data_IF_382041413281
#
_entry.id   IF_382041413281
#
_cell.length_a   1.000
_cell.length_b   1.000
_cell.length_c   1.000
_cell.angle_alpha   90.00
_cell.angle_beta   90.00
_cell.angle_gamma   90.00
#
_symmetry.space_group_name_H-M   'P 1'
#
loop_
_entity.id
_entity.type
_entity.pdbx_description
1 polymer ?
#
# COMPACT_ATOMS: atom_id res chain seq x y z
N UNK A 1 -3.07 6.73 13.77
CA UNK A 1 -2.30 6.33 14.79
C UNK A 1 -1.83 4.39 14.50
N UNK A 2 -2.65 3.51 14.41
CA UNK A 2 -2.12 2.54 13.92
C UNK A 2 -1.39 1.90 13.18
N UNK A 3 -1.74 2.68 12.16
CA UNK A 3 -0.70 2.35 10.74
C UNK A 3 0.76 2.31 10.65
N UNK A 4 1.27 3.18 11.31
CA UNK A 4 2.81 3.21 11.90
C UNK A 4 3.44 1.84 12.22
N UNK A 5 3.06 2.24 13.71
CA UNK A 5 3.52 0.97 14.60
C UNK A 5 3.18 -0.12 13.96
N UNK A 6 2.17 -0.51 13.04
CA UNK A 6 1.42 -1.79 12.40
C UNK A 6 2.61 -2.21 11.00
N UNK A 7 3.53 -1.53 10.23
CA UNK A 7 4.07 -1.57 9.70
C UNK A 7 5.29 -1.64 9.75
N UNK A 8 5.79 -0.59 11.04
CA UNK A 8 7.32 -1.08 11.86
C UNK A 8 7.31 -2.22 12.25
N UNK A 9 6.39 -2.54 13.12
CA UNK A 9 6.57 -4.11 13.41
C UNK A 9 6.39 -5.21 12.60
N UNK A 10 5.54 -5.31 11.57
CA UNK A 10 5.38 -6.25 10.05
C UNK A 10 7.27 -6.17 9.45
N UNK A 11 7.39 -4.86 9.02
CA UNK A 11 9.12 -4.89 8.60
C UNK A 11 10.15 -5.35 9.81
N UNK A 12 9.86 -4.98 10.68
CA UNK A 12 10.88 -5.71 11.64
C UNK A 12 11.13 -7.08 11.91
N UNK A 13 9.80 -8.09 12.01
CA UNK A 13 9.60 -9.09 11.63
C UNK A 13 9.66 -9.86 9.77
N UNK A 14 10.04 -9.39 9.13
CA UNK A 14 10.45 -9.51 7.72
C UNK A 14 12.07 -9.57 8.03
N UNK A 15 12.54 -8.36 8.22
CA UNK A 15 14.23 -8.66 8.55
C UNK A 15 14.74 -9.44 9.40
N UNK A 16 14.07 -9.32 10.89
CA UNK A 16 14.44 -10.75 11.65
C UNK A 16 14.08 -11.98 10.81
N UNK A 17 13.21 -12.88 10.12
CA UNK A 17 13.26 -13.56 9.49
C UNK A 17 13.91 -13.81 8.53
N UNK A 18 14.81 -13.34 7.38
CA UNK A 18 15.53 -12.72 6.96
C UNK A 18 16.89 -13.72 7.37
N UNK A 19 17.02 -12.63 8.59
CA UNK A 19 17.95 -13.09 9.50
C UNK A 19 18.24 -14.64 9.50
N UNK A 20 16.98 -15.08 10.55
CA UNK A 20 17.04 -16.83 10.39
C UNK A 20 17.08 -17.56 9.33
N UNK A 21 16.07 -17.05 7.96
CA UNK A 21 16.36 -17.89 7.05
C UNK A 21 17.67 -17.62 6.30
N UNK A 22 18.85 -17.24 6.86
CA UNK A 22 19.97 -16.87 6.39
C UNK A 22 20.48 -15.92 5.55
N UNK A 23 20.11 -15.17 5.61
CA UNK A 23 19.76 -14.19 4.30
C UNK A 23 21.32 -13.48 4.88
N UNK A 24 22.24 -13.27 4.12
CA UNK A 24 23.96 -12.36 4.67
C UNK A 24 23.98 -11.33 3.96
N UNK A 25 23.21 -10.73 2.93
CA UNK A 25 23.04 -9.50 1.96
C UNK A 25 23.02 -8.12 3.10
N UNK A 26 23.83 -7.41 3.27
CA UNK A 26 24.05 -5.86 4.01
C UNK A 26 22.29 -5.71 3.75
N UNK A 27 21.51 -5.20 4.85
CA UNK A 27 20.93 -3.97 4.86
C UNK A 27 21.10 -2.71 3.92
N UNK A 28 20.00 -2.48 2.92
CA UNK A 28 20.02 -1.23 2.38
C UNK A 28 19.17 -0.60 3.01
N UNK A 29 19.62 0.52 3.81
CA UNK A 29 19.00 1.22 4.71
C UNK A 29 18.30 2.48 4.00
N UNK A 30 18.88 3.24 3.18
CA UNK A 30 18.29 4.10 2.57
C UNK A 30 17.11 3.31 1.55
N UNK A 31 16.62 2.39 0.76
CA UNK A 31 16.14 1.41 0.35
C UNK A 31 14.85 1.24 0.62
N UNK A 32 15.07 0.55 2.10
CA UNK A 32 14.16 0.21 2.94
C UNK A 32 13.64 0.89 3.91
N UNK A 33 13.83 2.23 3.94
CA UNK A 33 13.09 3.36 4.59
C UNK A 33 12.51 3.70 3.39
N UNK A 34 12.56 4.08 2.58
CA UNK A 34 11.64 5.03 1.19
C UNK A 34 11.02 3.46 1.11
N UNK A 35 10.55 2.53 1.09
CA UNK A 35 10.08 1.56 1.03
C UNK A 35 8.75 1.27 2.21
N UNK A 36 9.42 1.55 3.32
CA UNK A 36 8.40 2.04 4.58
C UNK A 36 7.90 2.94 4.00
N UNK A 37 8.17 3.52 4.28
CA UNK A 37 7.60 4.94 4.01
C UNK A 37 6.16 5.29 2.93
N UNK A 38 6.84 4.54 1.56
CA UNK A 38 5.78 4.55 0.61
C UNK A 38 4.63 3.90 0.95
N UNK A 39 4.74 2.27 1.37
CA UNK A 39 4.31 1.61 2.47
C UNK A 39 3.29 2.53 3.47
N UNK A 40 3.63 3.10 4.49
CA UNK A 40 2.82 3.78 5.45
C UNK A 40 1.65 4.70 4.52
N UNK A 41 2.58 5.73 3.54
CA UNK A 41 1.42 6.10 2.73
C UNK A 41 0.23 5.42 2.06
N UNK A 42 1.00 4.51 0.98
CA UNK A 42 -0.30 3.67 1.09
C UNK A 42 -1.64 2.82 1.92
N UNK A 43 -0.63 2.48 2.80
CA UNK A 43 -2.05 2.09 4.09
C UNK A 43 -2.64 2.46 4.04
N UNK A 44 -2.29 3.88 4.59
CA UNK A 44 -3.10 5.26 4.80
C UNK A 44 -4.37 5.60 4.03
N UNK A 45 -3.99 5.49 2.72
CA UNK A 45 -5.08 6.22 2.07
C UNK A 45 -5.83 4.59 1.38
N UNK A 46 -5.65 3.89 1.78
CA UNK A 46 -6.27 2.64 1.81
C UNK A 46 -7.31 2.33 2.71
N UNK A 47 -6.57 2.98 4.10
CA UNK A 47 -7.40 2.57 5.87
C UNK A 47 -8.44 3.53 5.60
N UNK A 48 -7.89 5.40 5.01
CA UNK A 48 -8.98 6.03 4.48
C UNK A 48 -10.33 5.47 3.77
N UNK A 49 -10.07 5.10 2.84
CA UNK A 49 -11.21 4.44 2.33
C UNK A 49 -11.73 3.35 2.80
N UNK A 50 -11.11 2.48 3.06
CA UNK A 50 -12.00 1.10 4.30
C UNK A 50 -12.71 2.03 5.52
N UNK A 51 -12.36 2.96 6.33
CA UNK A 51 -13.27 3.87 6.89
C UNK A 51 -14.88 4.43 6.34
N UNK A 52 -14.35 5.64 5.01
CA UNK A 52 -15.34 5.72 4.31
C UNK A 52 -16.48 4.55 4.10
N UNK A 53 -15.66 3.68 3.25
CA UNK A 53 -16.70 2.50 2.99
C UNK A 53 -17.65 1.76 4.52
N UNK A 54 -16.66 1.48 5.84
CA UNK A 54 -17.31 0.90 6.69
C UNK A 54 -18.35 2.43 7.57
N UNK A 55 -18.25 3.66 6.78
CA UNK A 55 -19.22 4.62 7.14
C UNK A 55 -20.46 4.78 6.64
N UNK A 56 -20.57 4.20 5.38
CA UNK A 56 -21.78 4.41 4.14
C UNK A 56 -22.56 2.77 3.95
N UNK A 57 -21.49 2.09 4.44
CA UNK A 57 -22.78 0.57 4.35
C UNK A 57 -22.67 -0.37 5.97
N UNK A 58 -23.72 -0.44 5.98
CA UNK A 58 -24.41 -1.10 7.28
C UNK A 58 -23.71 -2.44 7.28
N UNK A 59 -23.22 -2.87 6.32
CA UNK A 59 -23.34 -4.04 6.32
C UNK A 59 -21.66 -4.14 6.29
N UNK A 60 -20.91 -5.52 7.28
CA UNK A 60 -20.16 -5.19 7.67
C UNK A 60 -18.85 -6.10 6.84
N UNK A 61 -19.97 -7.15 6.24
CA UNK A 61 -19.09 -7.76 5.11
C UNK A 61 -18.68 -7.51 3.94
N UNK A 62 -19.20 -6.11 3.15
CA UNK A 62 -18.96 -5.38 2.26
C UNK A 62 -17.00 -4.69 2.54
N UNK A 63 -17.19 -4.13 3.83
CA UNK A 63 -15.77 -3.97 4.28
C UNK A 63 -14.79 -5.24 4.40
N UNK A 64 -15.00 -6.13 4.78
CA UNK A 64 -14.14 -7.57 4.96
C UNK A 64 -14.04 -7.85 3.51
N UNK A 65 -15.37 -8.56 2.64
CA UNK A 65 -15.11 -8.70 1.29
C UNK A 65 -14.45 -7.71 0.41
N UNK A 66 -14.42 -6.49 0.95
CA UNK A 66 -13.31 -5.40 -0.35
C UNK A 66 -11.77 -5.35 0.02
N UNK A 67 -11.90 -5.55 1.66
CA UNK A 67 -10.53 -5.84 2.02
C UNK A 67 -9.94 -7.26 1.14
N UNK A 68 -10.70 -8.10 1.46
CA UNK A 68 -10.13 -9.80 0.98
C UNK A 68 -10.14 -9.22 -0.59
N UNK A 69 -11.02 -9.09 -1.55
CA UNK A 69 -10.56 -8.85 -2.98
C UNK A 69 -9.11 -8.00 -3.27
N UNK A 70 -9.69 -6.93 -2.76
CA UNK A 70 -8.06 -5.58 -2.41
C UNK A 70 -7.00 -6.81 -2.65
N UNK A 71 -6.67 -7.54 -1.39
CA UNK A 71 -5.52 -8.10 -0.69
C UNK A 71 -5.48 -9.46 -2.62
N UNK A 72 -6.11 -10.16 -3.01
CA UNK A 72 -5.84 -10.53 -3.76
C UNK A 72 -5.72 -10.04 -5.15
N UNK A 73 -6.27 -8.38 -5.54
CA UNK A 73 -5.61 -7.66 -6.38
C UNK A 73 -4.02 -7.18 -6.22
N UNK A 74 -4.29 -6.92 -5.17
CA UNK A 74 -2.68 -6.48 -4.35
C UNK A 74 -1.33 -7.78 -5.37
N UNK A 75 -1.75 -9.14 -4.70
CA UNK A 75 -0.93 -9.91 -5.05
C UNK A 75 -1.00 -10.05 -7.20
N UNK A 76 -2.11 -9.96 -7.55
CA UNK A 76 -2.24 -10.32 -8.96
C UNK A 76 -1.14 -8.97 -9.77
N UNK A 77 -1.54 -7.83 -9.14
CA UNK A 77 -0.63 -6.41 -9.67
C UNK A 77 0.52 -6.80 -10.24
N UNK A 78 1.31 -7.70 -9.53
CA UNK A 78 2.84 -7.75 -9.60
C UNK A 78 2.92 -8.58 -10.76
N UNK A 79 1.80 -8.85 -11.78
CA UNK A 79 2.05 -9.97 -12.79
C UNK A 79 1.49 -8.94 -14.23
N UNK A 80 1.22 -7.50 -13.15
CA UNK A 80 0.46 -6.27 -14.49
C UNK A 80 0.86 -4.86 -14.06
N UNK A 81 2.08 -4.40 -14.06
CA UNK A 81 2.64 -3.65 -13.53
C UNK A 81 2.24 -1.89 -14.09
N UNK A 82 1.52 -2.34 -15.37
CA UNK A 82 0.92 -1.38 -15.57
C UNK A 82 -0.13 -0.76 -15.29
N UNK A 83 -1.23 -1.70 -14.79
CA UNK A 83 -2.49 -1.62 -14.56
C UNK A 83 -2.41 -1.07 -13.17
N UNK A 84 -1.41 -1.88 -12.23
CA UNK A 84 -1.24 -1.75 -10.99
C UNK A 84 -1.03 -0.40 -10.59
N UNK A 85 -0.83 0.64 -11.32
CA UNK A 85 -1.05 2.49 -11.08
C UNK A 85 -2.28 3.03 -11.36
N UNK A 86 -2.53 2.28 -11.49
CA UNK A 86 -4.66 2.67 -11.46
C UNK A 86 -5.49 2.11 -10.37
N UNK A 87 -4.96 0.91 -10.25
CA UNK A 87 -5.54 0.29 -9.00
C UNK A 87 -5.44 0.48 -7.48
N UNK A 88 -5.59 1.55 -6.50
CA UNK A 88 -5.48 1.41 -5.10
C UNK A 88 -4.49 0.24 -4.48
N UNK A 89 -5.27 -0.89 -4.96
CA UNK A 89 -4.81 -1.90 -3.94
C UNK A 89 -3.16 -2.39 -5.42
N UNK A 90 -3.12 -1.94 -6.30
CA UNK A 90 -2.08 -2.13 -6.90
C UNK A 90 -1.11 -1.70 -6.86
N UNK A 91 -1.02 -0.33 -6.07
CA UNK A 91 0.21 0.61 -4.99
C UNK A 91 1.04 -0.57 -4.62
N UNK A 92 1.00 -1.58 -3.78
CA UNK A 92 2.08 -2.86 -3.38
C UNK A 92 2.50 -3.18 -4.34
N UNK A 93 2.22 -3.38 -5.34
CA UNK A 93 3.11 -3.82 -6.51
C UNK A 93 4.25 -2.63 -7.15
N UNK A 94 3.61 -1.49 -7.25
CA UNK A 94 4.12 -0.65 -7.65
C UNK A 94 5.33 0.09 -6.63
N UNK A 95 4.84 0.15 -5.56
CA UNK A 95 6.00 0.20 -4.35
C UNK A 95 7.18 -0.20 -3.81
N UNK A 96 7.30 -1.65 -5.00
CA UNK A 96 8.19 -2.93 -4.60
C UNK A 96 9.62 -2.11 -4.96
N UNK A 97 10.74 -2.46 -3.99
CA UNK A 97 11.85 -1.73 -4.73
C UNK A 97 12.85 -2.60 -5.55
N UNK A 98 12.59 -3.94 -5.65
CA UNK A 98 12.79 -4.59 -6.96
C UNK A 98 11.61 -4.85 -7.95
N UNK A 99 12.34 -5.36 -8.91
CA UNK A 99 12.07 -5.50 -10.18
C UNK A 99 12.73 -6.85 -10.73
N UNK A 100 11.82 -7.52 -11.21
CA UNK A 100 12.63 -8.64 -12.07
C UNK A 100 13.18 -8.07 -13.67
N UNK A 101 14.51 -8.24 -13.96
CA UNK A 101 14.87 -7.45 -14.52
C UNK A 101 14.45 -8.17 -16.09
N UNK A 102 14.18 -7.12 -17.28
CA UNK A 102 13.53 -8.04 -18.65
C UNK A 102 14.39 -8.99 -19.60
N UNK A 103 14.71 -10.33 -19.60
CA UNK A 103 15.01 -11.01 -20.10
C UNK A 103 15.86 -11.44 -19.05
N UNK A 104 16.09 -11.75 -18.48
CA UNK A 104 16.70 -11.99 -17.05
C UNK A 104 16.23 -12.88 -15.36
N UNK A 105 16.90 -13.58 -14.90
CA UNK A 105 16.10 -14.21 -13.96
C UNK A 105 16.77 -13.23 -12.58
N UNK A 106 17.41 -11.91 -12.85
CA UNK A 106 17.75 -11.31 -11.77
C UNK A 106 16.63 -10.16 -11.44
N UNK A 107 16.95 -9.87 -10.03
CA UNK A 107 15.97 -8.64 -9.19
C UNK A 107 17.17 -7.49 -9.97
N UNK A 108 16.74 -6.38 -9.87
CA UNK A 108 17.30 -5.01 -10.15
C UNK A 108 16.45 -4.52 -9.40
N UNK A 109 17.01 -3.01 -8.34
CA UNK A 109 16.55 -1.90 -7.76
C UNK A 109 15.81 -1.22 -8.65
N UNK A 110 14.64 -1.12 -8.14
CA UNK A 110 13.83 0.41 -8.54
C UNK A 110 13.74 1.38 -7.69
N UNK A 111 13.64 2.46 -8.60
CA UNK A 111 13.31 3.43 -7.87
C UNK A 111 11.97 3.94 -7.48
N UNK A 112 11.42 4.29 -6.04
CA UNK A 112 9.97 4.54 -6.63
C UNK A 112 9.19 5.39 -7.10
N UNK A 113 7.82 5.25 -7.17
CA UNK A 113 7.78 6.10 -8.24
C UNK A 113 6.72 7.12 -7.70
N UNK A 114 7.64 8.37 -7.07
CA UNK A 114 7.22 9.56 -6.38
C UNK A 114 6.05 9.96 -7.11
N UNK A 115 5.46 10.56 -8.25
CA UNK A 115 4.75 11.10 -9.35
C UNK A 115 3.42 10.19 -8.73
N UNK A 116 3.71 9.26 -8.98
CA UNK A 116 2.07 8.22 -8.83
C UNK A 116 1.88 7.98 -7.23
N UNK A 117 2.99 8.16 -6.33
CA UNK A 117 2.40 8.30 -5.18
C UNK A 117 2.08 10.25 -4.13
N UNK A 118 2.43 10.70 -5.02
CA UNK A 118 1.74 11.79 -4.85
C UNK A 118 0.43 11.96 -4.92
N UNK A 119 0.27 11.24 -6.15
CA UNK A 119 -1.22 11.61 -6.93
C UNK A 119 -1.96 10.63 -5.87
N UNK A 120 -1.52 9.56 -5.92
CA UNK A 120 -2.41 8.78 -4.63
C UNK A 120 -2.81 8.97 -3.20
N UNK A 121 -2.12 9.58 -2.84
CA UNK A 121 -2.10 10.62 -1.46
C UNK A 121 -3.05 11.95 -1.32
N UNK A 122 -2.89 12.61 -2.88
CA UNK A 122 -3.46 13.97 -2.81
C UNK A 122 -5.04 13.32 -3.23
N UNK A 123 -5.22 12.27 -4.30
CA UNK A 123 -6.70 12.28 -4.77
C UNK A 123 -7.50 11.42 -3.65
N UNK A 124 -6.58 10.73 -2.90
CA UNK A 124 -7.21 10.03 -1.31
C UNK A 124 -7.27 11.09 -0.38
N UNK A 125 -6.46 12.26 0.11
CA UNK A 125 -7.20 13.27 0.76
C UNK A 125 -8.36 13.96 0.40
N UNK A 126 -8.33 14.50 -1.12
CA UNK A 126 -9.52 14.87 -1.86
C UNK A 126 -10.83 14.43 -1.51
N UNK A 127 -10.57 13.18 -1.60
CA UNK A 127 -11.52 12.11 -1.78
C UNK A 127 -12.28 11.91 -0.21
N UNK A 128 -11.27 11.86 0.79
CA UNK A 128 -11.57 12.04 2.26
C UNK A 128 -12.76 13.20 2.99
N UNK A 129 -11.37 14.33 2.08
CA UNK A 129 -12.49 15.44 2.46
C UNK A 129 -13.61 15.61 2.13
N UNK A 130 -14.01 15.58 0.43
CA UNK A 130 -14.92 15.46 0.30
C UNK A 130 -16.28 14.69 0.63
N UNK A 131 -15.42 13.56 1.07
CA UNK A 131 -17.08 12.63 1.78
C UNK A 131 -17.35 12.82 3.48
N UNK A 132 -16.16 13.07 4.29
CA UNK A 132 -16.41 13.58 5.89
C UNK A 132 -17.17 15.18 5.62
N UNK A 133 -17.07 15.83 4.59
CA UNK A 133 -18.46 16.99 4.48
C UNK A 133 -19.63 16.66 4.20
N UNK A 134 -19.88 15.72 3.14
CA UNK A 134 -21.10 15.10 2.86
C UNK A 134 -21.59 14.73 4.17
N UNK A 135 -21.30 13.86 4.88
CA UNK A 135 -21.63 13.14 6.11
C UNK A 135 -21.93 14.32 7.20
N UNK A 136 -21.68 15.09 7.60
CA UNK A 136 -21.43 16.15 8.17
C UNK A 136 -23.04 16.99 7.90
N UNK A 137 -23.19 16.82 6.51
CA UNK A 137 -24.67 17.40 5.93
C UNK A 137 -26.02 16.64 6.37
N UNK A 138 -25.54 15.69 6.04
CA UNK A 138 -26.84 14.70 6.92
C UNK A 138 -27.24 14.31 8.15
N UNK A 139 -26.21 14.63 8.86
CA UNK A 139 -27.00 14.58 10.37
C UNK A 139 -26.98 15.84 10.73
N UNK A 140 -27.05 16.87 9.99
CA UNK A 140 -27.97 18.48 10.30
C UNK A 140 -29.43 18.25 9.89
#
# INVERSE_FOLDING_TARGET
>A
AVVIPATLVQTGVVVALGGVAGVRAPLDVPMWSWYVVSLVLVDTVLLAFHIWLSAICENQLVGVGTGLVGGFIALYMFLAPSVARVIPWGYYAVITPVAMAAGSNGLVPVLPPWPWLIGLVLLGAVAFVRFTKRLDRVER
#
